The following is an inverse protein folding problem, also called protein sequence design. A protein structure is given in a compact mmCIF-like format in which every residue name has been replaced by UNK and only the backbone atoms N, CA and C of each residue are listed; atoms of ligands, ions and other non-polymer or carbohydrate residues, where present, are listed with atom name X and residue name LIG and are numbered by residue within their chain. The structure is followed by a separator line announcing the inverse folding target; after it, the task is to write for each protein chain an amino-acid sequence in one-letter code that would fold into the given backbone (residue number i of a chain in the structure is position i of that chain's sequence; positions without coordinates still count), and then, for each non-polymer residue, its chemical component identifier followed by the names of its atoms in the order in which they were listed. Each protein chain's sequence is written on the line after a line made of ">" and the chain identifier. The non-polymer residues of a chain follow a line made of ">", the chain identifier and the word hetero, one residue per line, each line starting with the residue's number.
data_IF_781569205016
#
_entry.id   IF_781569205016
#
_cell.length_a   1.000
_cell.length_b   1.000
_cell.length_c   1.000
_cell.angle_alpha   90.00
_cell.angle_beta   90.00
_cell.angle_gamma   90.00
#
_symmetry.space_group_name_H-M   'P 1'
#
loop_
_entity.id
_entity.type
_entity.pdbx_description
1 polymer ?
#
# COMPACT_ATOMS: atom_id res chain seq x y z
N UNK A 1 -19.15 24.32 29.20
CA UNK A 1 -18.13 22.94 28.24
C UNK A 1 -19.11 22.35 27.51
N UNK A 2 -18.67 21.97 26.54
CA UNK A 2 -19.42 21.10 25.78
C UNK A 2 -19.92 20.19 25.72
N UNK A 3 -20.28 18.74 25.41
CA UNK A 3 -20.16 17.44 25.22
C UNK A 3 -19.53 16.99 24.19
N UNK A 4 -18.71 15.97 24.16
CA UNK A 4 -17.53 15.25 23.00
C UNK A 4 -17.65 14.27 22.72
N UNK A 5 -18.05 14.26 20.95
CA UNK A 5 -18.02 13.10 20.32
C UNK A 5 -17.05 11.80 21.01
N UNK A 6 -17.36 10.34 20.95
CA UNK A 6 -16.65 9.27 21.04
C UNK A 6 -17.56 8.29 20.37
N UNK A 7 -16.76 7.15 20.15
CA UNK A 7 -17.13 5.96 19.61
C UNK A 7 -16.49 4.61 20.11
N UNK A 8 -16.99 3.99 20.69
CA UNK A 8 -17.15 2.83 21.07
C UNK A 8 -16.35 1.52 20.81
N UNK A 9 -15.96 0.72 20.72
CA UNK A 9 -15.55 -0.71 20.34
C UNK A 9 -14.87 -1.74 21.40
N UNK A 10 -15.93 -2.74 21.61
CA UNK A 10 -15.35 -3.35 22.95
C UNK A 10 -14.15 -4.72 22.54
N UNK A 11 -13.37 -4.78 21.39
CA UNK A 11 -12.08 -5.04 21.12
C UNK A 11 -11.40 -4.07 19.74
N UNK A 12 -10.63 -4.29 19.54
CA UNK A 12 -9.66 -3.82 17.78
C UNK A 12 -10.40 -4.50 17.18
N UNK A 13 -11.05 -5.35 16.94
CA UNK A 13 -11.55 -6.36 15.88
C UNK A 13 -13.45 -6.23 15.75
N UNK A 14 -13.79 -5.42 16.32
CA UNK A 14 -15.05 -4.87 16.75
C UNK A 14 -15.75 -4.30 15.29
N UNK A 15 -16.67 -5.18 14.12
CA UNK A 15 -17.41 -4.66 13.19
C UNK A 15 -18.38 -3.60 13.61
N UNK A 16 -19.04 -3.23 14.78
CA UNK A 16 -19.73 -2.28 14.89
C UNK A 16 -19.61 -1.64 16.40
N UNK A 17 -18.90 -0.28 16.08
CA UNK A 17 -18.89 0.83 16.73
C UNK A 17 -20.42 1.97 16.95
N UNK A 18 -20.17 2.22 18.84
CA UNK A 18 -21.38 2.41 19.17
C UNK A 18 -20.88 4.28 19.66
N UNK A 19 -21.20 5.24 18.81
CA UNK A 19 -21.06 6.62 18.68
C UNK A 19 -22.30 6.82 19.94
N UNK A 20 -21.82 8.06 20.76
CA UNK A 20 -22.10 8.19 21.98
C UNK A 20 -21.52 9.91 22.22
N UNK A 21 -22.08 10.66 23.35
CA UNK A 21 -21.66 11.80 23.64
C UNK A 21 -20.99 11.60 25.06
N UNK A 22 -19.59 12.59 25.25
CA UNK A 22 -19.38 12.01 26.79
C UNK A 22 -19.33 13.26 27.42
N UNK A 23 -19.08 13.99 28.69
CA UNK A 23 -18.58 15.13 29.34
C UNK A 23 -16.83 14.83 29.61
N UNK A 24 -16.01 15.69 29.07
CA UNK A 24 -14.91 15.35 29.15
C UNK A 24 -14.41 14.89 31.00
N UNK A 25 -14.86 15.28 31.76
CA UNK A 25 -14.85 15.16 33.31
C UNK A 25 -14.93 13.37 33.27
N UNK A 26 -16.51 13.37 32.86
CA UNK A 26 -16.81 11.57 33.04
C UNK A 26 -15.38 10.59 32.28
N UNK A 27 -15.37 11.31 31.28
CA UNK A 27 -13.74 10.57 30.24
C UNK A 27 -12.48 10.57 31.38
N UNK A 28 -12.30 11.87 31.94
CA UNK A 28 -11.20 11.69 32.98
C UNK A 28 -11.16 10.44 34.22
N UNK A 29 -12.31 10.32 35.10
CA UNK A 29 -12.57 9.08 35.71
C UNK A 29 -12.39 7.98 35.22
N UNK A 30 -13.03 7.94 33.95
CA UNK A 30 -13.03 6.67 33.61
C UNK A 30 -11.41 6.34 33.12
N UNK A 31 -10.57 6.85 32.87
CA UNK A 31 -9.29 7.15 32.14
C UNK A 31 -8.49 7.25 33.58
N UNK A 32 -8.59 7.48 35.01
CA UNK A 32 -8.09 7.11 35.91
C UNK A 32 -8.24 5.65 36.89
N UNK A 33 -8.66 4.85 35.73
CA UNK A 33 -8.89 3.40 36.56
C UNK A 33 -8.35 2.46 35.31
N UNK A 34 -7.01 2.00 35.42
CA UNK A 34 -6.51 1.11 34.81
C UNK A 34 -7.15 -0.48 35.03
N UNK A 35 -7.60 -1.12 33.62
CA UNK A 35 -7.67 -2.57 33.79
C UNK A 35 -6.26 -3.63 34.68
N UNK A 36 -6.39 -3.88 35.38
CA UNK A 36 -5.14 -4.62 35.55
C UNK A 36 -5.27 -6.36 34.77
N UNK A 37 -4.29 -6.64 34.26
CA UNK A 37 -4.63 -8.05 33.53
C UNK A 37 -3.61 -8.99 34.32
N UNK A 38 -4.05 -10.70 34.49
CA UNK A 38 -3.53 -11.48 34.84
C UNK A 38 -2.04 -12.02 35.18
N UNK A 39 -1.71 -11.24 33.70
CA UNK A 39 -0.01 -11.68 33.51
C UNK A 39 1.12 -10.79 34.03
N UNK A 40 2.20 -10.84 34.76
CA UNK A 40 2.81 -9.65 35.41
C UNK A 40 3.75 -8.52 34.25
N UNK A 41 4.28 -8.02 34.32
CA UNK A 41 5.23 -7.01 33.78
C UNK A 41 6.13 -8.21 32.81
N UNK A 42 6.58 -9.26 33.57
CA UNK A 42 7.97 -9.66 33.39
C UNK A 42 7.91 -10.72 32.00
N UNK A 43 6.16 -11.70 32.18
CA UNK A 43 5.58 -12.51 31.38
C UNK A 43 4.98 -11.51 30.45
N UNK A 44 4.11 -10.56 30.43
CA UNK A 44 4.23 -9.70 29.06
C UNK A 44 4.85 -9.48 28.33
N UNK A 45 6.91 -9.19 28.96
CA UNK A 45 7.54 -8.89 28.15
C UNK A 45 7.81 -10.01 27.38
N UNK A 46 7.63 -11.76 27.71
CA UNK A 46 8.07 -12.66 27.09
C UNK A 46 6.99 -12.81 25.60
N UNK A 47 5.84 -12.58 26.11
CA UNK A 47 4.78 -12.75 25.09
C UNK A 47 5.14 -12.36 23.58
N UNK A 48 4.54 -13.26 22.63
CA UNK A 48 4.51 -13.14 21.24
C UNK A 48 3.54 -11.64 20.92
N UNK A 49 3.85 -11.20 19.84
CA UNK A 49 2.90 -9.66 19.15
C UNK A 49 1.77 -10.36 19.29
N UNK A 50 1.54 -11.17 18.73
CA UNK A 50 -0.32 -11.74 18.89
C UNK A 50 -1.08 -11.61 20.45
N UNK A 51 -0.31 -12.25 21.50
CA UNK A 51 -0.86 -12.51 22.49
C UNK A 51 -0.88 -10.76 23.81
N UNK A 52 0.39 -10.24 23.23
CA UNK A 52 0.56 -9.00 23.62
C UNK A 52 -0.87 -8.29 23.21
N UNK A 53 -1.07 -8.48 21.90
CA UNK A 53 -2.35 -7.44 21.48
C UNK A 53 -3.44 -8.06 21.84
N UNK A 54 -3.47 -9.50 22.40
CA UNK A 54 -4.88 -9.83 22.77
C UNK A 54 -5.01 -9.23 24.61
N UNK A 55 -3.77 -9.24 25.48
CA UNK A 55 -4.11 -9.00 26.73
C UNK A 55 -4.31 -7.61 26.61
N UNK A 56 -3.84 -6.61 26.11
CA UNK A 56 -4.11 -5.40 25.97
C UNK A 56 -5.39 -4.91 25.98
N UNK A 57 -6.34 -6.04 24.71
CA UNK A 57 -7.41 -5.47 24.56
C UNK A 57 -8.37 -5.66 24.95
N UNK A 58 -8.79 -4.53 26.13
CA UNK A 58 -10.10 -4.65 26.24
C UNK A 58 -10.69 -3.81 26.37
N UNK A 59 -10.80 -3.39 24.57
CA UNK A 59 -11.94 -2.48 23.87
C UNK A 59 -10.93 -1.00 23.92
N UNK A 60 -12.07 0.27 23.76
CA UNK A 60 -11.24 1.10 23.61
C UNK A 60 -12.19 2.37 22.68
N UNK A 61 -11.62 3.16 22.09
CA UNK A 61 -12.60 4.33 21.33
C UNK A 61 -12.02 4.97 20.65
N UNK A 62 -12.45 5.79 20.04
CA UNK A 62 -12.06 6.50 18.65
C UNK A 62 -12.71 7.98 19.13
N UNK A 63 -11.92 9.10 19.28
CA UNK A 63 -12.03 10.31 19.77
C UNK A 63 -12.88 11.00 18.66
N UNK A 64 -14.24 10.58 18.47
CA UNK A 64 -14.90 11.22 17.41
C UNK A 64 -16.68 10.11 16.90
N UNK A 65 -17.19 10.45 15.59
CA UNK A 65 -18.15 10.07 14.86
C UNK A 65 -17.73 9.09 14.16
N UNK A 66 -18.14 8.00 13.99
CA UNK A 66 -17.78 6.81 13.32
C UNK A 66 -19.43 6.77 12.46
N UNK A 67 -19.36 7.09 11.32
CA UNK A 67 -20.56 6.87 10.21
C UNK A 67 -20.78 5.66 10.12
N UNK A 68 -21.85 5.18 10.22
CA UNK A 68 -22.49 3.68 10.46
C UNK A 68 -21.96 2.41 10.98
N UNK A 69 -21.35 3.35 12.64
CA UNK A 69 -20.81 2.52 13.22
C UNK A 69 -19.35 1.52 12.52
N UNK A 70 -18.62 1.92 12.10
CA UNK A 70 -17.68 1.47 11.18
C UNK A 70 -16.31 2.34 11.63
N UNK A 71 -15.03 1.47 11.86
CA UNK A 71 -13.85 2.35 12.43
C UNK A 71 -12.84 1.69 11.06
N UNK A 72 -13.22 2.36 10.00
CA UNK A 72 -12.46 2.44 9.36
C UNK A 72 -12.25 4.37 8.58
N UNK A 73 -11.14 4.59 7.68
CA UNK A 73 -10.65 5.72 7.79
C UNK A 73 -11.32 6.74 7.19
N UNK A 74 -12.29 6.06 5.96
CA UNK A 74 -12.95 6.94 5.45
C UNK A 74 -14.07 6.97 5.85
N UNK A 75 -14.62 6.43 7.28
CA UNK A 75 -16.04 6.56 7.72
C UNK A 75 -15.70 7.52 8.98
N UNK A 76 -14.86 8.29 9.38
CA UNK A 76 -14.52 9.61 10.13
C UNK A 76 -15.68 10.61 10.20
N UNK A 77 -16.28 11.08 10.82
CA UNK A 77 -17.50 12.45 9.70
C UNK A 77 -16.52 13.23 10.79
N UNK A 78 -15.99 13.43 12.21
CA UNK A 78 -15.51 14.43 13.18
C UNK A 78 -14.57 13.27 14.10
N UNK A 79 -13.79 14.36 14.78
CA UNK A 79 -13.22 14.27 15.56
C UNK A 79 -13.54 15.59 17.31
N UNK A 80 -13.47 14.82 17.71
CA UNK A 80 -14.00 15.63 19.34
C UNK A 80 -12.87 16.26 20.16
N UNK A 81 -11.88 15.50 19.65
CA UNK A 81 -10.61 15.49 21.07
C UNK A 81 -9.23 14.86 20.36
N UNK A 82 -8.36 15.31 20.47
CA UNK A 82 -7.02 14.85 19.92
C UNK A 82 -6.42 14.24 20.66
N UNK A 83 -6.10 12.44 20.19
CA UNK A 83 -5.01 11.63 21.09
C UNK A 83 -3.59 11.14 20.25
N UNK A 84 -2.83 11.24 21.62
CA UNK A 84 -1.78 11.09 21.19
C UNK A 84 -1.24 10.13 21.96
N UNK A 85 -0.34 8.76 21.58
CA UNK A 85 0.47 8.04 21.58
C UNK A 85 1.98 7.94 21.93
N UNK A 86 2.35 8.59 23.15
CA UNK A 86 3.71 8.27 22.99
C UNK A 86 4.74 7.07 23.32
N UNK A 87 5.05 6.83 22.14
CA UNK A 87 5.93 5.26 22.50
C UNK A 87 7.17 5.30 22.59
N UNK A 88 8.11 6.32 22.58
CA UNK A 88 9.20 7.18 23.14
C UNK A 88 9.30 7.86 24.24
N UNK A 89 8.76 8.23 24.97
CA UNK A 89 8.48 9.11 26.01
C UNK A 89 9.92 8.77 27.09
N UNK A 90 10.66 9.93 27.36
CA UNK A 90 11.80 9.98 28.31
C UNK A 90 11.23 10.12 29.60
N UNK A 91 12.27 10.09 30.79
CA UNK A 91 11.76 10.37 32.03
C UNK A 91 11.69 12.16 32.53
N UNK A 92 12.36 12.92 31.49
CA UNK A 92 12.41 14.35 31.16
C UNK A 92 10.99 15.08 30.99
N UNK A 93 10.75 14.29 29.94
CA UNK A 93 9.53 14.46 29.12
C UNK A 93 8.49 14.63 30.32
N UNK A 94 8.08 13.11 30.70
CA UNK A 94 7.14 12.63 32.07
C UNK A 94 7.63 13.52 33.10
N UNK A 95 8.76 14.15 33.36
CA UNK A 95 8.68 15.11 34.76
C UNK A 95 8.05 16.47 34.77
N UNK A 96 8.50 16.75 33.49
CA UNK A 96 7.70 18.20 32.86
C UNK A 96 6.84 18.69 31.80
N UNK A 97 6.23 17.35 31.73
CA UNK A 97 4.42 17.68 30.94
C UNK A 97 3.54 18.53 31.16
N UNK A 98 3.89 18.58 32.93
CA UNK A 98 2.21 19.76 33.42
C UNK A 98 3.13 21.32 32.80
N UNK A 99 4.58 21.45 32.94
CA UNK A 99 5.09 22.40 32.19
C UNK A 99 5.17 22.94 31.15
N UNK A 100 5.12 21.55 30.29
CA UNK A 100 5.19 22.10 28.74
C UNK A 100 4.05 21.90 28.05
N UNK A 101 2.69 21.19 28.65
CA UNK A 101 1.69 21.17 28.24
C UNK A 101 0.71 22.63 28.25
N UNK A 102 0.55 23.36 27.59
CA UNK A 102 -0.73 24.83 28.04
C UNK A 102 -1.61 24.28 27.87
N UNK A 103 -2.62 23.52 27.28
CA UNK A 103 -4.16 22.96 27.15
C UNK A 103 -4.42 21.56 28.63
N UNK A 104 -5.22 21.71 28.97
CA UNK A 104 -6.20 21.18 29.53
C UNK A 104 -6.10 19.73 28.82
N UNK A 105 -5.40 18.65 29.83
CA UNK A 105 -5.19 17.24 29.10
C UNK A 105 -5.36 16.17 30.10
N UNK A 106 -5.33 14.78 29.40
CA UNK A 106 -5.34 13.89 30.70
C UNK A 106 -3.62 12.54 29.49
N UNK A 107 -2.75 12.60 30.63
CA UNK A 107 -1.97 11.16 30.53
C UNK A 107 -1.87 10.43 31.22
N UNK A 108 -1.77 9.15 30.60
CA UNK A 108 -1.89 7.90 31.09
C UNK A 108 -1.33 6.85 30.47
N UNK A 109 -0.15 6.00 31.20
CA UNK A 109 0.70 4.83 30.89
C UNK A 109 -0.51 4.23 29.99
N UNK A 110 0.32 3.54 29.19
CA UNK A 110 -0.43 2.18 28.42
C UNK A 110 0.51 1.35 28.77
N UNK A 111 -0.55 -0.04 28.13
CA UNK A 111 -0.26 -1.54 28.62
C UNK A 111 1.54 -1.87 28.76
N UNK A 112 1.99 -1.38 28.09
CA UNK A 112 3.52 -1.55 27.48
C UNK A 112 4.21 -1.04 28.28
N UNK A 113 3.87 0.23 28.92
CA UNK A 113 4.90 0.79 30.24
C UNK A 113 5.30 0.54 31.13
N UNK A 114 6.80 0.86 30.78
CA UNK A 114 7.89 0.55 32.08
C UNK A 114 8.15 1.35 32.31
N UNK A 115 8.74 1.74 34.04
CA UNK A 115 10.09 2.55 34.47
C UNK A 115 11.36 3.11 33.11
N UNK A 116 11.70 2.22 33.02
CA UNK A 116 12.91 2.46 32.01
C UNK A 116 12.91 2.91 30.64
N UNK A 117 11.39 2.63 30.52
CA UNK A 117 10.26 2.92 29.14
C UNK A 117 9.46 3.16 29.00
N UNK A 118 8.72 4.49 29.29
CA UNK A 118 7.66 4.41 29.53
C UNK A 118 6.99 4.90 28.30
N UNK A 119 5.36 4.29 28.09
CA UNK A 119 4.72 4.67 27.04
C UNK A 119 3.52 5.14 27.49
N UNK A 120 3.00 6.59 26.89
CA UNK A 120 2.04 7.22 27.19
C UNK A 120 0.88 7.65 26.47
N UNK A 121 -0.34 7.72 26.68
CA UNK A 121 -1.36 8.45 25.75
C UNK A 121 -1.81 9.91 26.40
N UNK A 122 -1.97 10.55 25.78
CA UNK A 122 -2.22 12.28 26.56
C UNK A 122 -3.64 12.42 25.40
N UNK A 123 -4.79 12.62 25.48
CA UNK A 123 -6.03 13.07 25.60
C UNK A 123 -6.39 14.77 25.61
N UNK A 124 -6.61 15.24 24.40
CA UNK A 124 -7.14 16.86 24.66
C UNK A 124 -8.52 16.83 24.32
N UNK A 125 -8.79 17.48 24.88
CA UNK A 125 -10.76 17.97 24.79
C UNK A 125 -10.22 19.11 23.78
N UNK A 126 -10.92 19.47 22.78
CA UNK A 126 -11.04 20.58 21.64
C UNK A 126 -12.47 21.16 21.94
N UNK A 127 -12.27 22.45 21.28
CA UNK A 127 -13.14 23.48 21.63
C UNK A 127 -14.51 23.44 20.67
N UNK A 128 -13.69 22.78 19.54
CA UNK A 128 -14.96 22.16 18.44
C UNK A 128 -14.57 21.02 18.08
N UNK A 129 -15.51 20.47 16.96
CA UNK A 129 -15.43 19.60 16.09
C UNK A 129 -14.65 19.52 15.38
N UNK A 130 -13.48 18.76 14.72
CA UNK A 130 -12.28 18.70 13.53
C UNK A 130 -12.75 18.00 12.70
N UNK A 131 -12.44 18.07 11.35
CA UNK A 131 -12.71 17.03 10.09
C UNK A 131 -11.42 16.10 10.19
N UNK A 132 -11.46 15.31 9.07
CA UNK A 132 -10.24 14.03 9.87
C UNK A 132 -9.04 15.18 9.15
N UNK A 133 -9.22 15.80 8.09
CA UNK A 133 -7.94 16.57 7.41
C UNK A 133 -7.29 17.63 8.80
N UNK A 134 -8.49 18.16 9.09
CA UNK A 134 -8.04 19.29 10.56
C UNK A 134 -7.54 18.87 11.81
N UNK A 135 -7.79 17.30 12.21
CA UNK A 135 -7.46 16.73 12.86
C UNK A 135 -5.97 15.96 12.62
N UNK A 136 -5.66 15.48 11.49
CA UNK A 136 -4.28 15.23 11.09
C UNK A 136 -3.17 16.69 11.43
N UNK A 137 -3.54 17.89 10.74
CA UNK A 137 -3.10 19.09 10.56
C UNK A 137 -2.94 18.97 12.50
N UNK A 138 -3.40 19.34 13.64
CA UNK A 138 -3.50 19.76 14.37
C UNK A 138 -2.81 18.90 15.65
N UNK A 139 -3.25 17.44 15.21
CA UNK A 139 -2.57 16.45 15.87
C UNK A 139 -0.70 16.27 15.86
N UNK A 140 -0.44 16.38 14.44
CA UNK A 140 0.65 16.83 13.96
C UNK A 140 1.66 18.32 14.76
N UNK A 141 0.76 19.61 14.20
CA UNK A 141 1.40 20.46 15.16
C UNK A 141 1.30 20.36 16.12
N UNK A 142 0.83 20.04 17.11
CA UNK A 142 0.42 19.85 18.47
C UNK A 142 1.88 18.65 18.80
N UNK A 143 1.82 17.37 17.88
CA UNK A 143 3.47 16.56 18.32
C UNK A 143 4.26 17.63 18.62
N UNK A 144 4.60 18.22 17.39
CA UNK A 144 6.00 19.14 17.34
C UNK A 144 5.77 19.75 17.77
N UNK A 145 5.02 20.47 18.58
CA UNK A 145 5.53 21.44 19.84
C UNK A 145 5.56 20.54 20.92
N UNK A 146 5.25 19.31 21.52
CA UNK A 146 6.22 18.83 22.28
C UNK A 146 7.11 17.73 22.10
N UNK A 147 7.56 17.82 20.89
CA UNK A 147 8.71 17.02 20.34
C UNK A 147 7.83 15.52 19.55
N UNK A 148 7.36 16.02 18.05
CA UNK A 148 6.94 15.17 16.97
C UNK A 148 7.72 13.65 17.24
N UNK A 149 8.80 14.01 17.48
CA UNK A 149 9.44 12.31 17.67
C UNK A 149 9.24 11.40 18.93
N UNK A 150 8.58 11.56 20.21
CA UNK A 150 7.90 10.66 21.17
C UNK A 150 6.71 10.27 20.70
N UNK A 151 6.17 10.40 19.62
CA UNK A 151 4.90 10.19 19.59
C UNK A 151 4.70 9.03 18.71
N UNK A 152 4.04 8.25 18.01
CA UNK A 152 3.83 7.46 17.43
C UNK A 152 2.74 7.70 16.22
N UNK A 153 3.36 7.90 14.78
CA UNK A 153 2.48 8.34 13.80
C UNK A 153 1.59 7.57 13.33
N UNK A 154 0.92 6.19 14.16
CA UNK A 154 -0.64 6.04 13.88
C UNK A 154 -1.62 6.99 14.56
N UNK A 155 -0.90 7.48 15.22
CA UNK A 155 -2.07 8.59 16.36
C UNK A 155 -2.75 9.52 15.29
N UNK A 156 -1.62 10.03 14.53
CA UNK A 156 -2.05 11.14 13.16
C UNK A 156 -3.40 10.86 12.66
N UNK A 157 -3.92 9.37 12.55
CA UNK A 157 -4.93 8.56 11.84
C UNK A 157 -6.15 9.25 12.33
N UNK A 158 -7.12 9.29 11.56
CA UNK A 158 -8.51 9.85 12.19
C UNK A 158 -9.55 8.56 13.16
N UNK A 159 -9.14 7.54 12.23
CA UNK A 159 -9.73 6.26 12.99
C UNK A 159 -9.09 5.41 13.74
N UNK A 160 -7.73 6.01 14.52
CA UNK A 160 -7.14 5.32 15.50
C UNK A 160 -7.56 5.07 16.12
N UNK A 161 -7.88 3.47 17.02
CA UNK A 161 -7.55 3.02 18.31
C UNK A 161 -7.34 3.62 19.57
N UNK A 162 -7.70 3.77 20.28
CA UNK A 162 -7.62 4.33 21.64
C UNK A 162 -8.03 3.51 22.54
N UNK A 163 -7.14 2.40 23.07
CA UNK A 163 -7.21 1.13 23.72
C UNK A 163 -7.75 2.29 25.50
N UNK A 164 -8.48 1.56 26.17
CA UNK A 164 -8.64 1.78 27.94
C UNK A 164 -7.92 1.50 28.86
N UNK A 165 -7.33 2.16 29.53
CA UNK A 165 -6.11 1.87 30.15
C UNK A 165 -6.20 0.84 30.92
N UNK A 166 -5.00 -0.18 31.01
CA UNK A 166 -4.84 -1.69 31.08
C UNK A 166 -3.20 -1.76 31.66
N UNK A 167 -2.96 -2.76 32.65
CA UNK A 167 -1.35 -2.49 33.02
C UNK A 167 -1.24 -4.01 33.12
N UNK A 168 -0.31 -4.78 33.24
CA UNK A 168 -0.15 -5.99 34.10
C UNK A 168 -0.20 -5.79 35.50
N UNK A 169 -0.33 -7.30 36.03
CA UNK A 169 -0.24 -7.40 37.34
C UNK A 169 -0.07 -6.25 38.86
N UNK A 170 1.34 -6.53 38.24
CA UNK A 170 2.59 -5.28 38.80
C UNK A 170 2.76 -4.40 37.91
N UNK A 171 2.54 -4.14 37.37
CA UNK A 171 2.50 -3.08 36.29
C UNK A 171 2.42 -1.67 36.65
N UNK A 172 3.56 -0.49 36.66
CA UNK A 172 2.92 0.76 36.86
C UNK A 172 2.26 1.43 36.37
N UNK A 173 1.23 2.19 36.72
CA UNK A 173 0.51 2.68 36.05
C UNK A 173 -0.08 4.21 36.66
N UNK A 174 0.51 5.29 35.60
CA UNK A 174 0.18 6.72 35.99
C UNK A 174 -0.69 7.46 35.41
N UNK A 175 -0.98 7.97 35.98
CA UNK A 175 -2.10 8.74 35.74
C UNK A 175 -1.83 10.79 35.75
N UNK A 176 -1.79 11.08 35.13
CA UNK A 176 -1.79 12.81 35.21
C UNK A 176 -3.08 13.88 34.44
N UNK A 177 -3.29 15.16 34.89
CA UNK A 177 -3.89 15.82 34.62
C UNK A 177 -3.61 17.11 34.67
N UNK A 178 -3.45 18.11 33.33
CA UNK A 178 -3.12 19.22 32.77
C UNK A 178 -4.50 20.28 32.95
N UNK A 179 -4.52 21.32 33.77
CA UNK A 179 -5.58 22.34 33.91
C UNK A 179 -5.28 23.21 33.36
N UNK A 180 -5.64 23.41 32.38
CA UNK A 180 -5.60 24.82 31.27
C UNK A 180 -6.49 25.42 30.62
N UNK A 181 -6.40 25.81 29.43
CA UNK A 181 -8.11 26.23 28.56
C UNK A 181 -7.98 24.81 27.57
N UNK A 182 -9.17 24.52 26.77
CA UNK A 182 -9.66 23.50 26.01
C UNK A 182 -8.84 23.14 24.88
N UNK A 183 -7.72 22.49 24.27
CA UNK A 183 -6.97 22.99 23.02
C UNK A 183 -7.77 23.11 21.66
N UNK A 184 -7.81 24.71 21.21
CA UNK A 184 -8.59 25.67 20.21
C UNK A 184 -7.74 25.14 19.16
N UNK A 185 -8.51 24.26 18.16
CA UNK A 185 -8.40 23.77 16.55
C UNK A 185 -7.69 25.08 15.57
N UNK A 186 -8.66 25.94 16.04
CA UNK A 186 -8.94 27.33 15.10
C UNK A 186 -7.56 27.97 15.41
N UNK A 187 -7.17 28.51 16.90
CA UNK A 187 -5.75 28.62 17.02
C UNK A 187 -4.79 28.53 16.39
N UNK A 188 -4.62 26.95 16.11
CA UNK A 188 -3.74 26.42 16.06
C UNK A 188 -3.66 26.11 14.31
N UNK A 189 -4.82 26.18 13.58
CA UNK A 189 -4.91 25.62 12.35
C UNK A 189 -4.42 27.33 11.93
N UNK A 190 -4.53 28.36 12.33
CA UNK A 190 -4.56 29.95 11.48
C UNK A 190 -2.93 30.54 12.19
N UNK A 191 -2.57 29.59 13.17
CA UNK A 191 -0.72 30.11 13.63
C UNK A 191 -0.06 29.19 12.23
N UNK A 192 -0.68 28.47 11.11
CA UNK A 192 0.00 27.61 9.88
C UNK A 192 -1.21 27.75 8.96
N UNK A 193 -0.93 28.96 8.08
CA UNK A 193 -1.32 28.95 7.03
C UNK A 193 -1.34 27.78 5.82
N UNK A 194 -0.76 26.72 6.05
CA UNK A 194 -0.14 26.30 4.99
C UNK A 194 -1.28 25.16 5.36
N UNK A 195 -1.96 24.56 6.65
CA UNK A 195 -1.87 23.04 7.26
C UNK A 195 -2.59 22.66 6.42
N UNK A 196 -3.72 23.10 5.02
CA UNK A 196 -3.95 22.15 4.66
C UNK A 196 -3.80 21.59 3.38
N UNK A 197 -1.95 21.88 2.75
CA UNK A 197 -1.24 21.02 2.46
C UNK A 197 -0.68 20.22 3.27
N UNK A 198 -1.13 19.27 2.85
CA UNK A 198 -0.81 17.79 3.84
C UNK A 198 0.70 17.44 3.81
N UNK A 199 1.12 18.22 2.45
CA UNK A 199 2.93 18.06 2.27
C UNK A 199 3.69 18.73 3.05
N UNK A 200 3.51 19.32 3.95
CA UNK A 200 3.66 20.73 4.18
C UNK A 200 3.22 20.51 5.86
N UNK A 201 2.46 19.67 6.24
CA UNK A 201 2.50 18.99 7.63
C UNK A 201 4.21 18.84 8.53
N UNK A 202 3.93 18.69 9.72
CA UNK A 202 5.50 18.37 10.42
C UNK A 202 5.29 16.90 10.27
N UNK A 203 6.41 15.90 10.14
CA UNK A 203 6.67 14.42 9.91
C UNK A 203 8.29 13.63 11.07
N UNK A 204 7.64 13.14 11.94
CA UNK A 204 8.75 12.24 12.60
C UNK A 204 10.26 12.18 11.60
N UNK A 205 10.95 12.12 12.59
CA UNK A 205 12.72 11.76 11.75
C UNK A 205 12.54 10.43 11.27
N UNK A 206 11.60 9.47 11.99
CA UNK A 206 10.85 8.12 11.54
C UNK A 206 10.42 8.03 10.12
N UNK A 207 9.34 9.06 10.08
CA UNK A 207 8.41 8.87 8.67
C UNK A 207 9.16 9.46 7.45
N UNK A 208 10.32 10.42 7.46
CA UNK A 208 11.46 10.68 6.80
C UNK A 208 12.34 9.56 6.20
N UNK A 209 12.65 9.08 7.58
CA UNK A 209 13.59 7.46 7.14
C UNK A 209 12.71 6.64 6.10
N UNK A 210 11.64 6.36 6.76
CA UNK A 210 10.80 5.19 6.41
C UNK A 210 10.56 5.75 4.63
N UNK A 211 10.43 6.62 4.07
CA UNK A 211 9.67 7.12 3.05
C UNK A 211 11.02 7.28 2.57
N UNK A 212 12.04 7.70 2.62
CA UNK A 212 13.02 7.39 2.02
C UNK A 212 13.70 6.00 1.69
N UNK A 213 13.65 5.18 2.44
CA UNK A 213 14.33 3.88 2.59
C UNK A 213 12.44 2.71 1.51
N UNK A 214 11.39 3.56 1.83
CA UNK A 214 10.72 2.73 0.74
C UNK A 214 10.43 3.20 -0.28
N UNK A 215 11.46 3.94 -1.25
CA UNK A 215 11.08 4.79 -2.39
C UNK A 215 12.38 3.94 -2.54
N UNK A 216 13.63 3.36 -2.41
CA UNK A 216 14.71 2.79 -2.71
C UNK A 216 14.09 1.32 -2.92
N UNK A 217 13.64 0.74 -1.98
CA UNK A 217 13.16 -0.78 -2.20
C UNK A 217 11.64 -1.42 -3.39
N UNK A 218 11.09 0.43 -3.55
CA UNK A 218 9.48 -0.17 -4.51
C UNK A 218 10.32 -0.75 -5.92
N UNK A 219 9.81 -1.91 -6.34
CA UNK A 219 9.74 -2.54 -7.88
C UNK A 219 9.25 -1.92 -8.28
N UNK A 220 10.17 -1.41 -9.93
CA UNK A 220 9.48 -0.93 -11.18
C UNK A 220 8.35 -1.46 -11.28
N UNK A 221 6.84 -1.01 -10.95
CA UNK A 221 5.85 -1.73 -11.65
C UNK A 221 5.69 -1.74 -13.05
N UNK A 222 6.34 -1.61 -13.84
CA UNK A 222 6.00 -1.64 -15.15
C UNK A 222 6.99 -2.86 -15.89
N UNK A 223 8.24 -3.39 -14.57
CA UNK A 223 8.83 -4.66 -14.68
C UNK A 223 7.97 -5.85 -14.32
N UNK A 224 7.12 -5.55 -13.51
CA UNK A 224 6.26 -6.83 -13.16
C UNK A 224 5.64 -7.56 -13.92
N UNK A 225 6.03 -8.85 -13.42
CA UNK A 225 5.45 -10.31 -14.35
C UNK A 225 3.48 -10.27 -14.30
N UNK A 226 3.11 -10.74 -15.32
CA UNK A 226 1.32 -11.13 -15.01
C UNK A 226 0.64 -9.78 -15.04
N UNK A 227 -0.79 -10.39 -14.64
CA UNK A 227 -1.54 -9.25 -15.04
C UNK A 227 -1.71 -8.13 -14.21
N UNK A 228 -0.67 -7.79 -12.74
CA UNK A 228 -0.91 -6.54 -12.71
C UNK A 228 0.87 -5.60 -13.05
N UNK A 229 1.37 -6.25 -13.62
CA UNK A 229 2.25 -5.59 -14.99
C UNK A 229 2.23 -5.31 -16.19
N UNK A 230 1.46 -6.02 -16.85
CA UNK A 230 0.64 -6.14 -18.14
C UNK A 230 -0.87 -4.81 -17.65
N UNK A 231 -1.39 -4.44 -16.62
CA UNK A 231 -1.72 -3.24 -16.12
C UNK A 231 -1.05 -2.23 -16.05
N UNK A 232 -0.18 -2.20 -15.48
CA UNK A 232 0.39 -1.06 -15.12
C UNK A 232 1.31 -0.30 -16.45
N UNK A 233 1.83 -1.28 -17.54
CA UNK A 233 2.23 -0.99 -18.47
C UNK A 233 1.36 -0.54 -19.52
N UNK A 234 0.06 -0.78 -19.38
CA UNK A 234 -0.91 -0.19 -20.66
C UNK A 234 -1.43 0.88 -20.00
N UNK A 235 -1.40 1.08 -18.76
CA UNK A 235 -2.13 2.07 -17.74
C UNK A 235 -0.91 3.40 -17.85
N UNK A 236 0.16 3.22 -18.43
CA UNK A 236 1.39 3.85 -18.06
C UNK A 236 1.41 5.46 -19.22
N UNK A 237 1.24 6.79 -18.33
CA UNK A 237 1.29 6.81 -17.18
C UNK A 237 0.48 6.91 -15.93
N UNK A 238 0.70 6.66 -14.78
CA UNK A 238 -0.56 6.53 -13.88
C UNK A 238 -1.55 6.97 -13.61
N UNK A 239 -1.59 8.35 -14.41
CA UNK A 239 -2.81 9.16 -14.64
C UNK A 239 -3.46 9.01 -15.83
N UNK A 240 -3.45 8.41 -16.24
CA UNK A 240 -4.01 7.60 -17.42
C UNK A 240 -5.37 6.78 -16.05
N UNK A 241 -4.68 5.91 -15.92
CA UNK A 241 -5.66 5.17 -14.85
C UNK A 241 -6.41 5.74 -13.84
N UNK A 242 -5.93 6.99 -13.26
CA UNK A 242 -6.87 7.93 -12.58
C UNK A 242 -7.99 8.62 -13.41
N UNK A 243 -7.56 8.61 -14.62
CA UNK A 243 -8.48 9.52 -15.28
C UNK A 243 -9.80 8.60 -16.09
N UNK A 244 -9.00 7.05 -16.18
CA UNK A 244 -10.08 6.46 -16.42
C UNK A 244 -10.86 5.66 -15.77
N UNK A 245 -10.56 5.35 -14.61
CA UNK A 245 -11.31 4.44 -13.77
C UNK A 245 -11.53 5.51 -12.36
N UNK A 246 -11.21 6.44 -12.38
CA UNK A 246 -11.02 6.96 -10.85
C UNK A 246 -11.13 8.69 -11.24
N UNK A 247 -11.95 8.91 -12.70
CA UNK A 247 -12.06 10.16 -12.60
C UNK A 247 -13.62 11.03 -11.69
N UNK A 248 -14.09 9.77 -11.17
CA UNK A 248 -15.31 10.62 -10.08
C UNK A 248 -14.83 10.71 -8.75
N UNK A 249 -13.44 10.09 -8.17
CA UNK A 249 -12.29 9.75 -7.46
C UNK A 249 -11.36 11.51 -7.02
N UNK A 250 -9.98 11.39 -8.06
CA UNK A 250 -9.40 12.26 -8.75
C UNK A 250 -9.71 13.30 -9.31
N UNK A 251 -9.22 14.49 -9.20
CA UNK A 251 -8.87 15.32 -10.53
C UNK A 251 -7.69 16.64 -10.63
N UNK A 252 -7.50 16.33 -12.07
CA UNK A 252 -6.23 16.98 -12.28
C UNK A 252 -6.00 18.08 -11.35
N UNK A 253 -4.63 19.20 -11.37
CA UNK A 253 -4.89 20.33 -10.89
C UNK A 253 -4.42 21.08 -12.08
N UNK A 254 -3.34 22.41 -11.81
CA UNK A 254 -2.72 23.09 -12.51
C UNK A 254 -1.10 22.37 -12.75
N UNK A 255 -0.73 21.84 -11.32
CA UNK A 255 0.50 21.05 -11.29
C UNK A 255 0.19 19.69 -11.95
N UNK A 256 0.99 19.24 -13.21
CA UNK A 256 0.72 18.06 -13.54
C UNK A 256 0.98 17.18 -12.57
N UNK A 257 1.76 16.99 -11.63
CA UNK A 257 1.97 15.96 -10.51
C UNK A 257 1.51 16.28 -9.23
N UNK A 258 0.48 17.27 -9.20
CA UNK A 258 -0.58 16.98 -8.53
C UNK A 258 -1.93 16.93 -8.55
N UNK A 259 -2.51 16.50 -7.98
CA UNK A 259 -4.30 15.57 -8.07
C UNK A 259 -4.69 16.16 -6.79
N UNK A 260 -6.24 16.23 -6.88
CA UNK A 260 -7.04 16.79 -5.71
C UNK A 260 -7.79 15.08 -5.67
N UNK A 261 -7.99 15.00 -4.79
CA UNK A 261 -9.65 14.06 -3.92
C UNK A 261 -10.58 15.02 -3.91
N UNK A 262 -11.50 14.22 -4.40
CA UNK A 262 -12.94 15.36 -5.25
C UNK A 262 -13.67 15.70 -4.20
N UNK A 263 -13.76 14.97 -2.69
CA UNK A 263 -14.24 15.02 -1.01
C UNK A 263 -13.44 15.48 -0.14
N UNK A 264 -12.62 15.76 -0.31
CA UNK A 264 -11.52 16.31 0.65
C UNK A 264 -11.42 18.08 0.13
N UNK A 265 -11.40 18.36 1.75
CA UNK A 265 -11.40 19.96 2.13
C UNK A 265 -10.11 20.94 1.62
N UNK A 266 -9.18 19.77 1.86
CA UNK A 266 -7.44 19.91 1.63
C UNK A 266 -6.94 20.10 -0.40
N UNK A 267 -6.07 21.02 -0.05
CA UNK A 267 -5.49 21.33 -1.42
C UNK A 267 -4.73 20.27 -2.23
N UNK A 268 -4.44 19.40 -3.45
CA UNK A 268 -4.09 19.26 -3.80
C UNK A 268 -2.94 18.31 -3.25
N UNK A 269 -3.33 17.07 -2.28
CA UNK A 269 -2.73 16.53 -1.88
C UNK A 269 -2.54 15.10 -2.32
N UNK A 270 -2.75 14.81 -3.73
CA UNK A 270 -2.17 13.38 -4.27
C UNK A 270 -1.34 13.64 -4.72
N UNK A 271 0.15 13.55 -5.17
CA UNK A 271 1.20 13.26 -5.53
C UNK A 271 1.46 11.91 -6.54
N UNK A 272 2.18 12.42 -7.47
CA UNK A 272 2.47 11.61 -9.06
C UNK A 272 3.64 11.60 -8.60
N UNK A 273 4.23 10.55 -8.56
CA UNK A 273 5.93 10.38 -8.45
C UNK A 273 6.10 9.22 -9.82
N UNK A 274 7.09 9.61 -10.28
CA UNK A 274 7.80 8.97 -11.61
C UNK A 274 7.20 8.70 -12.59
N UNK A 275 6.05 8.84 -12.64
CA UNK A 275 5.06 8.75 -13.58
C UNK A 275 4.14 7.28 -13.65
N UNK A 276 4.16 6.68 -12.23
CA UNK A 276 4.55 4.93 -11.95
C UNK A 276 3.61 4.90 -10.89
N UNK A 277 3.76 6.23 -9.98
CA UNK A 277 2.97 6.03 -8.58
C UNK A 277 1.91 6.70 -8.11
N UNK A 278 1.42 6.84 -6.94
CA UNK A 278 0.32 7.45 -7.00
C UNK A 278 0.42 7.78 -5.08
N UNK A 279 0.54 8.76 -4.48
CA UNK A 279 0.76 8.68 -2.99
C UNK A 279 -0.23 10.13 -2.87
N UNK A 280 -0.92 9.61 -1.54
CA UNK A 280 -1.93 10.55 -1.05
C UNK A 280 -1.89 10.74 0.35
N UNK A 281 -1.66 12.13 0.68
CA UNK A 281 -2.06 12.72 1.58
C UNK A 281 -3.18 12.91 2.54
N UNK A 282 -4.40 12.27 1.47
CA UNK A 282 -5.65 12.67 2.32
C UNK A 282 -5.85 11.96 2.79
N UNK A 283 -6.38 12.65 4.13
CA UNK A 283 -6.87 11.86 5.43
C UNK A 283 -7.98 11.24 5.26
N UNK A 284 -8.90 11.21 4.26
CA UNK A 284 -10.22 9.95 4.06
C UNK A 284 -9.46 9.12 3.06
N UNK A 285 -8.60 9.31 2.33
CA UNK A 285 -8.19 8.81 1.42
C UNK A 285 -8.23 7.09 1.27
N UNK A 286 -8.04 5.83 0.97
CA UNK A 286 -8.15 4.69 1.02
C UNK A 286 -6.56 4.39 1.10
N UNK A 287 -5.88 5.26 0.44
CA UNK A 287 -4.22 5.33 0.08
C UNK A 287 -3.96 6.18 0.48
N UNK A 288 -4.17 6.68 1.66
CA UNK A 288 -3.51 7.59 2.64
C UNK A 288 -2.02 6.91 2.77
N UNK A 289 -1.22 7.80 2.94
CA UNK A 289 0.01 7.82 2.79
C UNK A 289 1.03 6.28 2.83
N UNK A 290 0.37 5.66 1.32
CA UNK A 290 0.75 4.98 0.65
C UNK A 290 1.18 5.05 -0.87
N UNK A 291 2.23 4.16 -1.44
CA UNK A 291 2.44 4.35 -2.70
C UNK A 291 2.24 3.54 -3.30
N UNK A 292 1.53 3.98 -3.97
CA UNK A 292 0.36 2.40 -4.76
C UNK A 292 0.41 2.88 -6.35
N UNK A 293 0.43 1.85 -7.10
CA UNK A 293 0.89 1.93 -8.90
C UNK A 293 -0.45 1.61 -9.31
N UNK A 294 -0.51 2.00 -10.63
CA UNK A 294 -1.71 1.86 -11.36
C UNK A 294 -3.11 1.19 -11.12
N UNK A 295 -2.46 -0.38 -11.11
CA UNK A 295 -3.49 -1.64 -10.70
C UNK A 295 -3.68 -1.05 -9.03
N UNK A 296 -2.61 -1.02 -8.24
CA UNK A 296 -3.15 -1.30 -6.75
C UNK A 296 -4.57 0.17 -6.42
N UNK A 297 -4.08 1.51 -6.81
CA UNK A 297 -4.93 2.09 -6.85
C UNK A 297 -6.49 2.30 -7.16
N UNK A 298 -6.21 1.55 -7.85
CA UNK A 298 -7.80 1.15 -8.92
C UNK A 298 -8.55 0.01 -7.98
N UNK A 299 -7.39 -0.64 -7.40
CA UNK A 299 -8.09 -1.57 -6.55
C UNK A 299 -8.63 -1.48 -5.13
N UNK A 300 -8.08 -0.48 -5.00
CA UNK A 300 -8.04 0.14 -3.49
C UNK A 300 -9.52 1.24 -3.25
N UNK A 301 -9.92 1.72 -4.10
CA UNK A 301 -10.96 2.49 -4.65
C UNK A 301 -12.22 1.88 -5.33
N UNK A 302 -12.41 0.51 -6.13
CA UNK A 302 -13.06 0.26 -6.84
C UNK A 302 -13.36 -1.23 -5.78
N UNK A 303 -12.66 -1.79 -5.27
CA UNK A 303 -13.00 -3.12 -4.75
C UNK A 303 -11.90 -2.94 -3.11
N UNK A 304 -11.97 -2.04 -2.31
CA UNK A 304 -11.68 -1.99 -1.38
C UNK A 304 -12.60 -2.30 0.18
N UNK A 305 -13.79 -2.61 -0.30
CA UNK A 305 -15.22 -3.08 0.19
C UNK A 305 -14.77 -4.55 0.32
N UNK A 306 -13.98 -5.14 0.04
CA UNK A 306 -13.54 -6.85 -0.07
C UNK A 306 -12.68 -7.08 0.56
N UNK A 307 -12.81 -8.47 1.19
CA UNK A 307 -11.29 -8.89 1.58
C UNK A 307 -10.04 -8.85 0.67
N UNK A 308 -9.00 -9.18 0.99
CA UNK A 308 -7.70 -8.49 0.51
C UNK A 308 -7.89 -9.72 -1.00
N UNK A 309 -7.98 -11.09 -1.14
CA UNK A 309 -7.98 -12.01 -1.79
C UNK A 309 -8.96 -11.42 -3.00
N UNK A 310 -10.22 -11.49 -2.29
CA UNK A 310 -11.30 -11.18 -3.36
C UNK A 310 -11.40 -9.98 -4.14
N UNK A 311 -10.93 -8.86 -3.61
CA UNK A 311 -10.41 -7.60 -4.04
C UNK A 311 -9.19 -7.77 -5.15
N UNK A 312 -8.37 -8.38 -4.69
CA UNK A 312 -7.23 -8.65 -5.94
C UNK A 312 -7.78 -9.33 -7.17
N UNK A 313 -8.57 -10.42 -6.86
CA UNK A 313 -9.16 -11.34 -7.93
C UNK A 313 -10.21 -10.27 -8.89
N UNK A 314 -11.00 -9.57 -8.17
CA UNK A 314 -12.02 -8.63 -8.89
C UNK A 314 -10.74 -8.01 -9.82
N UNK A 315 -9.96 -7.13 -9.07
CA UNK A 315 -9.01 -5.94 -10.21
C UNK A 315 -8.43 -7.06 -10.86
N UNK A 316 -8.19 -8.10 -11.04
CA UNK A 316 -7.59 -8.88 -12.27
C UNK A 316 -8.77 -9.45 -13.34
N UNK A 317 -9.53 -9.79 -12.72
CA UNK A 317 -11.07 -9.75 -13.88
C UNK A 317 -11.11 -8.42 -14.22
N UNK A 318 -11.33 -6.97 -13.61
CA UNK A 318 -11.18 -5.90 -14.68
C UNK A 318 -10.37 -5.56 -15.64
N UNK A 319 -9.05 -5.86 -15.25
CA UNK A 319 -7.75 -5.34 -15.94
C UNK A 319 -7.95 -6.31 -17.00
N UNK A 320 -8.44 -8.18 -16.91
CA UNK A 320 -8.50 -8.99 -17.96
C UNK A 320 -9.91 -8.97 -18.75
N UNK A 321 -10.61 -7.98 -18.82
CA UNK A 321 -11.60 -7.46 -19.45
C UNK A 321 -11.37 -5.68 -20.39
N UNK A 322 -10.43 -5.61 -20.39
CA UNK A 322 -9.53 -4.14 -21.17
C UNK A 322 -9.13 -5.18 -22.00
N UNK A 323 -9.25 -4.31 -23.18
CA UNK A 323 -8.80 -5.30 -24.50
C UNK A 323 -7.27 -5.12 -25.30
N UNK A 324 -6.98 -3.53 -24.89
CA UNK A 324 -5.29 -3.23 -24.63
C UNK A 324 -4.54 -4.34 -23.96
N UNK A 325 -5.26 -4.63 -22.71
CA UNK A 325 -4.33 -5.62 -21.76
C UNK A 325 -4.37 -6.75 -22.15
N UNK A 326 -5.90 -7.20 -22.70
CA UNK A 326 -5.27 -8.48 -23.42
C UNK A 326 -4.44 -8.71 -24.50
N UNK A 327 -4.48 -7.68 -25.60
CA UNK A 327 -3.62 -7.29 -26.77
C UNK A 327 -2.17 -7.70 -26.28
N UNK A 328 -1.77 -6.97 -25.46
CA UNK A 328 -0.61 -6.81 -24.68
C UNK A 328 -0.22 -8.57 -24.37
N UNK A 329 -1.00 -9.15 -23.40
CA UNK A 329 -0.87 -9.94 -22.68
C UNK A 329 -0.45 -11.14 -23.85
N UNK A 330 -1.44 -11.35 -25.53
CA UNK A 330 -1.21 -12.11 -26.39
C UNK A 330 0.19 -11.87 -26.57
N UNK A 331 1.17 -10.81 -27.18
CA UNK A 331 1.84 -10.21 -27.83
C UNK A 331 3.11 -10.70 -27.27
N UNK A 332 3.23 -10.71 -25.74
CA UNK A 332 3.77 -10.73 -24.82
C UNK A 332 4.37 -12.39 -24.47
N UNK A 333 3.05 -13.58 -25.00
CA UNK A 333 3.05 -14.79 -24.60
C UNK A 333 3.70 -15.37 -26.62
N UNK A 334 3.12 -14.68 -27.23
CA UNK A 334 3.67 -14.67 -28.88
C UNK A 334 5.15 -14.34 -28.44
N UNK A 335 6.02 -13.50 -28.28
CA UNK A 335 7.42 -13.17 -27.92
C UNK A 335 7.67 -14.06 -27.24
N UNK A 336 7.23 -14.62 -25.80
CA UNK A 336 8.13 -15.54 -25.27
C UNK A 336 8.28 -17.05 -26.14
N UNK A 337 6.72 -17.62 -26.78
CA UNK A 337 6.86 -18.19 -27.35
C UNK A 337 8.27 -18.64 -28.73
N UNK A 338 8.05 -17.18 -28.68
CA UNK A 338 9.17 -17.12 -30.25
C UNK A 338 9.96 -17.44 -29.83
N UNK A 339 10.79 -16.76 -28.51
CA UNK A 339 11.78 -16.98 -28.03
C UNK A 339 12.13 -18.77 -27.29
N UNK A 340 11.69 -19.22 -27.18
CA UNK A 340 11.20 -20.80 -26.50
C UNK A 340 11.62 -21.40 -27.36
N UNK A 341 11.10 -21.22 -29.00
CA UNK A 341 11.15 -21.77 -30.24
C UNK A 341 13.13 -21.61 -31.02
N UNK A 342 12.88 -20.24 -30.25
CA UNK A 342 14.47 -19.61 -31.30
C UNK A 342 15.45 -20.41 -30.27
N UNK A 343 15.89 -20.70 -28.78
CA UNK A 343 16.59 -21.71 -28.57
C UNK A 343 16.73 -23.16 -28.40
N UNK A 344 15.60 -23.50 -28.99
CA UNK A 344 15.55 -25.27 -29.43
C UNK A 344 16.75 -24.97 -29.84
N UNK A 345 17.83 -25.88 -30.01
CA UNK A 345 19.21 -26.04 -30.51
C UNK A 345 18.83 -26.55 -31.63
N UNK A 346 19.17 -25.34 -32.78
CA UNK A 346 18.91 -25.43 -34.25
C UNK A 346 19.07 -26.69 -34.52
N UNK A 347 20.72 -26.97 -34.03
CA UNK A 347 21.71 -28.54 -34.16
C UNK A 347 21.48 -29.33 -33.53
N UNK A 348 20.27 -29.88 -32.74
CA UNK A 348 19.94 -31.34 -31.81
C UNK A 348 19.53 -32.18 -32.62
N UNK A 349 19.21 -32.19 -33.75
CA UNK A 349 18.52 -32.89 -34.79
C UNK A 349 19.87 -33.60 -35.13
N UNK A 350 21.12 -32.90 -35.48
CA UNK A 350 22.68 -33.90 -35.92
C UNK A 350 22.85 -34.77 -34.65
N UNK A 351 22.47 -34.64 -33.47
CA UNK A 351 22.53 -35.70 -32.55
C UNK A 351 21.76 -36.58 -32.93
N UNK A 352 20.80 -37.06 -33.77
CA UNK A 352 20.27 -37.91 -34.01
C UNK A 352 20.55 -38.92 -35.46
N UNK A 353 21.71 -38.63 -35.98
CA UNK A 353 22.32 -39.07 -37.16
C UNK A 353 23.16 -39.91 -36.89
N UNK A 354 22.45 -40.88 -37.85
CA UNK A 354 23.41 -42.39 -37.59
C UNK A 354 24.38 -42.14 -38.27
N UNK A 355 25.81 -43.01 -37.73
CA UNK A 355 27.30 -43.17 -38.52
C UNK A 355 26.96 -44.85 -38.42
N UNK A 356 28.63 -44.83 -39.46
CA UNK A 356 28.63 -45.74 -39.90
C UNK A 356 29.64 -46.26 -38.84
N UNK A 357 29.81 -48.09 -38.27
CA UNK A 357 30.35 -48.20 -37.30
C UNK A 357 32.00 -47.83 -36.97
N UNK A 358 32.74 -47.09 -35.99
CA UNK A 358 33.72 -46.56 -35.84
C UNK A 358 34.40 -45.68 -37.21
N UNK A 359 33.07 -44.87 -37.48
CA UNK A 359 33.67 -43.75 -38.28
C UNK A 359 32.70 -42.90 -38.19
N UNK A 360 33.15 -41.36 -38.88
CA UNK A 360 32.05 -40.37 -39.30
C UNK A 360 31.39 -40.06 -40.55
N UNK A 361 31.22 -41.03 -41.15
CA UNK A 361 30.06 -41.13 -42.41
C UNK A 361 29.09 -41.76 -41.46
N UNK A 362 27.93 -40.59 -42.78
CA UNK A 362 26.85 -40.46 -42.16
C UNK A 362 26.09 -42.04 -42.87
N UNK A 363 25.89 -42.60 -42.28
CA UNK A 363 25.10 -44.19 -42.88
C UNK A 363 23.63 -43.41 -44.08
N UNK A 364 23.84 -44.25 -45.34
CA UNK A 364 23.53 -43.87 -46.30
C UNK A 364 21.34 -44.46 -46.03
N UNK A 365 21.15 -43.76 -45.11
CA UNK A 365 19.61 -44.66 -44.85
C UNK A 365 18.09 -43.46 -44.85
N UNK A 366 17.16 -44.05 -44.89
CA UNK A 366 15.96 -43.03 -44.81
C UNK A 366 15.83 -41.93 -43.72
N UNK A 367 16.51 -42.83 -42.47
CA UNK A 367 16.03 -41.65 -41.03
C UNK A 367 17.50 -40.63 -41.53
N UNK A 368 18.60 -40.63 -41.92
CA UNK A 368 19.21 -39.54 -41.97
C UNK A 368 19.13 -38.87 -43.27
N UNK A 369 18.57 -39.43 -44.11
CA UNK A 369 17.46 -38.68 -45.49
C UNK A 369 16.92 -37.49 -44.87
N UNK A 370 15.92 -37.98 -43.98
CA UNK A 370 14.38 -37.30 -44.03
C UNK A 370 14.61 -36.33 -42.83
N UNK A 371 15.60 -36.68 -41.85
CA UNK A 371 16.28 -35.56 -40.59
C UNK A 371 17.03 -34.15 -41.18
N UNK A 372 18.05 -34.58 -42.09
CA UNK A 372 18.44 -34.06 -43.16
C UNK A 372 17.66 -33.21 -43.97
N UNK A 373 16.50 -33.56 -44.29
CA UNK A 373 15.56 -32.77 -45.56
C UNK A 373 14.70 -32.34 -44.77
N UNK A 374 14.36 -32.43 -43.43
CA UNK A 374 13.14 -31.38 -42.21
C UNK A 374 13.52 -30.56 -41.52
N UNK A 375 15.23 -30.35 -41.10
CA UNK A 375 16.15 -29.77 -40.48
C UNK A 375 17.54 -28.82 -40.84
N UNK A 376 17.75 -29.28 -42.04
CA UNK A 376 19.47 -28.92 -42.99
C UNK A 376 18.23 -27.34 -42.79
N UNK A 377 18.95 -25.73 -42.61
CA UNK A 377 18.61 -24.60 -43.29
C UNK A 377 18.64 -24.46 -44.74
N UNK A 378 19.69 -25.06 -45.52
CA UNK A 378 19.71 -25.35 -47.49
C UNK A 378 19.00 -25.95 -47.73
N UNK A 379 18.26 -27.48 -46.79
CA UNK A 379 17.45 -28.01 -47.63
C UNK A 379 15.78 -28.55 -47.09
N UNK A 380 15.50 -27.66 -46.05
CA UNK A 380 14.44 -27.17 -45.64
C UNK A 380 13.60 -26.38 -46.82
N UNK A 381 14.03 -26.24 -47.18
CA UNK A 381 13.13 -25.41 -48.66
C UNK A 381 12.72 -26.59 -49.75
N UNK A 382 13.35 -27.14 -49.93
CA UNK A 382 13.06 -28.08 -50.85
C UNK A 382 11.22 -28.59 -50.56
N UNK A 383 10.07 -28.50 -51.71
CA UNK A 383 9.05 -28.70 -51.38
C UNK A 383 8.51 -29.47 -53.02
N UNK A 384 7.36 -30.35 -52.55
CA UNK A 384 6.88 -31.17 -53.83
C UNK A 384 5.43 -29.93 -54.04
N UNK A 385 5.84 -29.88 -55.27
CA UNK A 385 4.80 -28.89 -55.99
C UNK A 385 3.71 -30.03 -56.36
N UNK A 386 2.17 -29.89 -55.86
CA UNK A 386 1.66 -31.08 -56.19
C UNK A 386 0.95 -30.41 -57.81
N UNK A 387 0.86 -29.54 -58.03
CA UNK A 387 0.12 -28.66 -59.23
C UNK A 387 1.34 -29.07 -60.44
N UNK A 388 2.58 -28.81 -60.35
CA UNK A 388 3.52 -29.29 -61.34
C UNK A 388 4.11 -30.55 -60.89
N UNK A 389 3.49 -31.81 -60.36
CA UNK A 389 4.32 -33.11 -60.22
C UNK A 389 5.52 -32.88 -60.14
N UNK A 390 6.36 -31.76 -59.24
CA UNK A 390 7.57 -32.25 -58.98
C UNK A 390 8.03 -31.29 -57.92
N UNK A 391 9.71 -31.27 -57.66
CA UNK A 391 10.33 -30.70 -56.70
C UNK A 391 10.29 -29.35 -57.29
N UNK A 392 10.49 -28.15 -55.98
CA UNK A 392 10.90 -27.11 -56.25
C UNK A 392 11.84 -26.72 -55.18
N UNK A 393 11.98 -25.52 -54.90
CA UNK A 393 12.80 -24.80 -53.82
C UNK A 393 12.22 -23.27 -53.59
N UNK A 394 11.61 -23.21 -52.48
CA UNK A 394 10.88 -21.86 -52.19
C UNK A 394 12.32 -21.11 -51.61
N UNK A 395 12.00 -19.93 -52.36
CA UNK A 395 13.22 -19.37 -52.50
C UNK A 395 14.60 -18.71 -53.12
N UNK A 396 14.99 -18.04 -52.59
CA UNK A 396 16.80 -17.83 -53.80
C UNK A 396 17.49 -19.81 -53.74
N UNK A 397 17.75 -20.35 -54.51
CA UNK A 397 18.63 -21.66 -54.83
C UNK A 397 20.13 -21.14 -54.44
N UNK A 398 20.95 -22.25 -53.64
CA UNK A 398 22.06 -22.13 -53.11
C UNK A 398 23.48 -22.29 -53.85
N UNK A 399 22.94 -22.37 -55.19
CA UNK A 399 23.80 -22.43 -56.56
C UNK A 399 23.43 -21.29 -57.55
N UNK A 400 25.11 -20.85 -58.06
CA UNK A 400 24.25 -19.83 -59.15
C UNK A 400 23.62 -20.49 -60.44
N UNK A 401 23.82 -21.91 -60.78
CA UNK A 401 22.99 -22.47 -61.94
C UNK A 401 22.21 -23.51 -61.92
N UNK A 402 20.74 -23.05 -61.44
CA UNK A 402 19.94 -24.21 -61.20
C UNK A 402 19.83 -24.85 -62.29
N UNK A 403 19.81 -26.43 -62.22
CA UNK A 403 19.63 -27.38 -62.93
C UNK A 403 17.94 -27.16 -63.98
N UNK A 404 17.75 -27.23 -65.38
CA UNK A 404 16.73 -27.00 -66.01
C UNK A 404 15.70 -28.33 -64.86
N UNK A 405 15.96 -29.34 -63.86
CA UNK A 405 15.02 -29.85 -62.88
C UNK A 405 14.62 -29.27 -61.90
N UNK A 406 15.23 -27.89 -61.23
CA UNK A 406 14.76 -27.44 -60.56
C UNK A 406 14.38 -25.81 -60.81
N UNK A 407 13.15 -25.27 -59.98
CA UNK A 407 13.14 -23.82 -60.77
C UNK A 407 12.98 -22.97 -59.11
N UNK A 408 13.17 -22.23 -59.07
CA UNK A 408 12.32 -21.30 -58.26
C UNK A 408 11.17 -21.06 -57.86
N UNK A 409 10.58 -21.47 -56.66
CA UNK A 409 9.40 -21.20 -56.46
C UNK A 409 9.08 -20.02 -56.07
N UNK A 410 8.45 -19.15 -57.09
CA UNK A 410 7.79 -17.67 -56.86
C UNK A 410 7.08 -17.02 -55.34
#
# INVERSE_FOLDING_TARGET
>A
MRNLAIAYGNNRQAKTWVNKTIRFADLKERLKVTIRTAESAEEYAKMSKAQRDAAKDHGGFVAGVLMGGRRKIDTVEVRSMLALDGDRIDAAFLAGYESLCPYASVLYTTHSSTPDNPRVRLVFPLTRDVTPEEFVAVSRYVAQMLGIDYFDECSYQPNQLMYWPSSPQNGVFVYKETNGEWLNPDDVLSAHPEWNDPTRLPTSSRESKANAVTQQKVQDPLAKEGVVGLFNRVYYPVTRALKEFLSDVYEPTDNENRWHLKQSSSMAGVEIKEDKFVYSHHAKDPAYLKLCNAFDIVRMHRFGDKDDKASYQAMCELAMQQDEVKVLASNERLAQASMDFSDADSDAWRKQLQYEPRSTVLKNNLHNITLILQNDPMLKNIVFNQLLDGMEIKGTVPWKHPSKYWRDAD
#
